data_IF_745835615114
#
_entry.id   IF_745835615114
#
_cell.length_a   1.000
_cell.length_b   1.000
_cell.length_c   1.000
_cell.angle_alpha   90.00
_cell.angle_beta   90.00
_cell.angle_gamma   90.00
#
_symmetry.space_group_name_H-M   'P 1'
#
loop_
_entity.id
_entity.type
_entity.pdbx_description
1 polymer ?
#
# COMPACT_ATOMS: atom_id res chain seq x y z
N UNK A 1 6.10 -27.48 -25.42
CA UNK A 1 5.44 -26.30 -23.88
C UNK A 1 5.86 -25.45 -24.00
N UNK A 2 5.35 -24.38 -24.07
CA UNK A 2 6.02 -22.59 -23.79
C UNK A 2 5.31 -22.29 -22.20
N UNK A 3 6.27 -21.56 -21.87
CA UNK A 3 5.92 -20.88 -20.11
C UNK A 3 5.32 -19.57 -20.98
N UNK A 4 4.73 -19.73 -19.83
CA UNK A 4 3.67 -18.79 -20.13
C UNK A 4 4.22 -17.13 -19.39
N UNK A 5 4.77 -16.06 -20.25
CA UNK A 5 5.51 -14.75 -19.90
C UNK A 5 4.59 -13.74 -20.03
N UNK A 6 4.36 -13.16 -18.55
CA UNK A 6 3.48 -11.35 -19.47
C UNK A 6 4.45 -10.67 -19.66
N UNK A 7 3.20 -9.71 -21.04
CA UNK A 7 3.60 -8.41 -21.26
C UNK A 7 3.42 -7.09 -20.68
N UNK A 8 4.04 -6.26 -20.71
CA UNK A 8 3.52 -4.56 -19.93
C UNK A 8 2.31 -4.50 -20.98
N UNK A 9 2.61 -4.96 -22.55
CA UNK A 9 1.45 -3.98 -23.09
C UNK A 9 0.06 -4.99 -23.07
N UNK A 10 0.02 -5.95 -22.46
CA UNK A 10 -1.03 -7.42 -23.26
C UNK A 10 -1.84 -7.48 -21.07
N UNK A 11 -1.05 -7.00 -20.34
CA UNK A 11 -1.25 -7.45 -18.70
C UNK A 11 -2.49 -6.16 -18.38
N UNK A 12 -3.76 -6.90 -17.87
CA UNK A 12 -5.44 -5.90 -17.61
C UNK A 12 -5.05 -5.60 -16.20
N UNK A 13 -5.19 -4.32 -15.65
CA UNK A 13 -4.69 -3.92 -14.09
C UNK A 13 -6.36 -3.41 -14.30
N UNK A 14 -6.87 -4.01 -13.19
CA UNK A 14 -8.51 -3.54 -12.43
C UNK A 14 -8.20 -2.99 -11.41
N UNK A 15 -8.91 -1.67 -11.00
CA UNK A 15 -9.17 -0.86 -10.24
C UNK A 15 -10.16 -1.55 -9.10
N UNK A 16 -9.10 -1.94 -7.78
CA UNK A 16 -10.41 -2.17 -6.38
C UNK A 16 -10.37 -1.04 -5.31
N UNK A 17 -11.15 -0.79 -4.39
CA UNK A 17 -11.37 -0.42 -3.54
C UNK A 17 -11.20 -0.85 -2.10
N UNK A 18 -10.68 -0.56 -1.40
CA UNK A 18 -10.65 -1.37 -0.04
C UNK A 18 -10.55 -0.33 1.09
N UNK A 19 -11.60 -0.58 2.03
CA UNK A 19 -12.02 0.27 3.49
C UNK A 19 -10.80 -0.31 4.32
N UNK A 20 -10.00 0.47 5.12
CA UNK A 20 -8.87 0.10 5.80
C UNK A 20 -10.03 0.53 7.15
N UNK A 21 -11.07 0.29 7.89
CA UNK A 21 -11.98 0.61 8.89
C UNK A 21 -11.56 -0.76 9.67
N UNK A 22 -10.98 -0.22 10.65
CA UNK A 22 -10.87 -1.74 11.37
C UNK A 22 -10.04 -2.70 11.70
N UNK A 23 -9.21 -2.83 10.07
CA UNK A 23 -8.09 -3.56 9.75
C UNK A 23 -7.15 -3.38 10.55
N UNK A 24 -6.16 -4.48 10.55
CA UNK A 24 -4.89 -4.70 11.21
C UNK A 24 -3.69 -4.01 10.22
N UNK A 25 -3.17 -2.73 10.78
CA UNK A 25 -2.06 -2.47 9.76
C UNK A 25 -0.96 -3.43 8.63
N UNK A 26 -0.54 -4.17 9.69
CA UNK A 26 0.51 -5.02 9.62
C UNK A 26 -0.23 -6.15 7.97
N UNK A 27 -1.34 -7.22 8.64
CA UNK A 27 -2.18 -7.66 7.45
C UNK A 27 -2.59 -7.37 6.47
N UNK A 28 -3.26 -5.84 7.08
CA UNK A 28 -3.63 -5.23 5.36
C UNK A 28 -2.33 -4.89 4.51
N UNK A 29 -1.62 -4.44 4.93
CA UNK A 29 -0.37 -4.07 3.91
C UNK A 29 -0.31 -5.38 3.48
N UNK A 30 0.70 -6.77 3.78
CA UNK A 30 0.67 -7.64 2.96
C UNK A 30 -0.17 -7.99 1.62
N UNK A 31 -1.93 -7.91 2.22
CA UNK A 31 -2.52 -7.84 1.30
C UNK A 31 -2.44 -7.17 0.30
N UNK A 32 -2.46 -5.77 0.63
CA UNK A 32 -2.01 -4.47 -0.34
C UNK A 32 -0.83 -5.08 -1.44
N UNK A 33 -0.03 -5.39 -0.82
CA UNK A 33 1.26 -5.55 -1.61
C UNK A 33 1.36 -6.74 -2.09
N UNK A 34 0.91 -7.91 -2.10
CA UNK A 34 0.74 -8.86 -2.45
C UNK A 34 -0.26 -8.92 -3.95
N UNK A 35 -1.20 -8.23 -3.86
CA UNK A 35 -2.19 -7.92 -4.64
C UNK A 35 -1.58 -6.85 -5.82
N UNK A 36 -0.90 -5.46 -5.30
CA UNK A 36 0.21 -4.60 -6.13
C UNK A 36 1.39 -5.33 -6.73
N UNK A 37 1.51 -6.41 -6.32
CA UNK A 37 2.68 -7.23 -6.80
C UNK A 37 1.99 -8.17 -8.28
N UNK A 38 0.52 -8.52 -8.11
CA UNK A 38 0.09 -9.28 -8.71
C UNK A 38 0.12 -10.70 -8.68
N UNK A 39 0.79 -11.36 -7.38
CA UNK A 39 1.27 -12.58 -6.91
C UNK A 39 -0.21 -13.32 -6.73
N UNK A 40 -1.19 -12.71 -7.23
CA UNK A 40 -2.84 -13.56 -6.87
C UNK A 40 -2.91 -13.71 -8.40
N UNK A 41 -2.02 -13.53 -9.23
CA UNK A 41 -3.37 -13.93 -10.72
C UNK A 41 -2.21 -15.01 -10.99
N UNK A 42 -2.47 -16.26 -11.53
CA UNK A 42 -1.86 -17.07 -12.55
C UNK A 42 -1.05 -16.56 -13.87
N UNK A 43 -1.21 -15.32 -14.24
CA UNK A 43 -0.03 -14.77 -15.21
C UNK A 43 0.95 -14.00 -14.71
N UNK A 44 1.11 -13.91 -12.90
CA UNK A 44 2.09 -13.54 -12.44
C UNK A 44 3.70 -13.89 -13.19
N UNK A 45 4.22 -12.39 -13.38
CA UNK A 45 6.21 -13.03 -13.99
C UNK A 45 6.63 -11.70 -13.04
N UNK A 46 7.64 -12.35 -12.64
CA UNK A 46 8.56 -12.08 -11.72
C UNK A 46 9.05 -10.23 -12.21
N UNK A 47 9.40 -10.21 -13.59
CA UNK A 47 10.34 -8.59 -14.26
C UNK A 47 9.07 -7.92 -14.56
N UNK A 48 7.50 -8.32 -14.37
CA UNK A 48 6.48 -7.48 -15.17
C UNK A 48 5.86 -7.04 -13.58
N UNK A 49 5.33 -5.67 -14.02
CA UNK A 49 4.11 -5.19 -13.18
C UNK A 49 2.93 -6.07 -13.69
N UNK A 50 2.30 -7.16 -12.83
CA UNK A 50 0.83 -8.03 -13.77
C UNK A 50 0.13 -7.45 -12.36
N UNK A 51 0.53 -6.88 -11.35
CA UNK A 51 -0.69 -6.02 -10.23
C UNK A 51 -1.94 -5.34 -10.54
N UNK A 52 -3.01 -5.19 -9.51
CA UNK A 52 -3.63 -4.01 -10.12
C UNK A 52 -3.96 -2.44 -9.25
N UNK A 53 -4.61 -1.47 -9.41
CA UNK A 53 -4.56 -0.25 -8.78
C UNK A 53 -5.68 -0.50 -7.96
N UNK A 54 -5.36 -0.31 -5.95
CA UNK A 54 -5.60 -0.42 -5.18
C UNK A 54 -6.13 1.17 -4.77
N UNK A 55 -7.22 1.33 -4.25
CA UNK A 55 -7.72 2.92 -3.87
C UNK A 55 -8.18 2.54 -1.88
N UNK A 56 -7.96 2.78 -1.23
CA UNK A 56 -7.78 2.37 0.21
C UNK A 56 -8.41 3.70 0.47
N UNK A 57 -9.77 3.36 1.35
CA UNK A 57 -10.21 4.68 1.76
C UNK A 57 -10.24 4.55 3.73
N UNK A 58 -10.66 5.51 4.28
CA UNK A 58 -10.72 5.19 5.70
C UNK A 58 -9.55 4.68 6.76
N UNK A 59 -8.37 5.40 5.61
CA UNK A 59 -6.71 4.85 6.17
C UNK A 59 -6.43 5.72 8.07
N UNK A 60 -7.56 6.71 8.21
CA UNK A 60 -7.16 6.93 9.44
C UNK A 60 -8.09 5.84 10.46
N UNK A 61 -9.07 5.34 10.57
CA UNK A 61 -9.69 4.27 11.40
C UNK A 61 -8.58 2.69 11.28
N UNK A 62 -7.75 2.41 10.82
CA UNK A 62 -6.93 1.52 10.97
C UNK A 62 -6.56 1.15 11.59
N UNK A 63 -6.62 -0.04 12.24
CA UNK A 63 -6.73 -1.03 13.88
C UNK A 63 -4.68 -1.27 13.94
N UNK A 64 -4.60 -1.17 15.42
CA UNK A 64 -3.45 -1.53 15.90
C UNK A 64 -3.53 -2.44 17.16
N UNK A 65 -2.08 -3.53 17.20
CA UNK A 65 -2.40 -4.24 18.38
C UNK A 65 -1.72 -3.66 19.67
N UNK A 66 -2.05 -4.20 20.62
CA UNK A 66 -1.11 -3.83 21.83
C UNK A 66 -0.71 -2.56 22.08
N UNK A 67 0.41 -2.04 22.43
CA UNK A 67 0.64 -0.45 22.86
C UNK A 67 1.44 0.17 21.38
N UNK A 68 1.39 -0.49 20.31
CA UNK A 68 2.13 0.26 19.14
C UNK A 68 1.53 1.64 19.03
N UNK A 69 0.35 2.16 19.43
CA UNK A 69 0.19 3.75 18.72
C UNK A 69 1.39 4.25 20.05
N UNK A 70 1.57 4.10 21.25
CA UNK A 70 2.87 5.08 21.98
C UNK A 70 4.25 4.34 21.27
N UNK A 71 4.46 2.97 21.52
CA UNK A 71 5.47 2.60 20.89
C UNK A 71 6.61 2.34 19.58
N UNK A 72 5.56 2.39 18.78
CA UNK A 72 5.70 2.13 17.54
C UNK A 72 6.64 3.46 16.90
N UNK A 73 8.10 3.50 16.56
CA UNK A 73 8.62 4.67 15.99
C UNK A 73 8.70 5.17 14.94
N UNK A 74 8.48 5.89 14.17
CA UNK A 74 8.89 6.66 12.74
C UNK A 74 10.16 7.42 12.96
N UNK A 75 11.23 7.26 11.95
CA UNK A 75 12.23 7.99 12.42
C UNK A 75 12.48 8.69 10.83
N UNK A 76 13.11 9.88 10.85
CA UNK A 76 13.22 10.47 9.81
C UNK A 76 14.20 11.29 10.05
N UNK A 77 15.86 10.91 8.93
CA UNK A 77 16.84 11.88 9.02
C UNK A 77 16.93 12.84 7.96
N UNK A 78 17.15 13.93 8.30
CA UNK A 78 17.45 15.44 7.35
C UNK A 78 18.11 15.30 6.97
N UNK A 79 19.35 14.94 6.93
CA UNK A 79 20.85 15.05 5.85
C UNK A 79 22.09 15.55 6.43
N UNK A 80 21.34 16.19 7.92
CA UNK A 80 22.08 16.78 8.84
C UNK A 80 22.91 16.21 10.34
N UNK A 81 24.11 16.13 10.61
CA UNK A 81 24.52 15.04 11.67
C UNK A 81 23.41 15.69 12.80
N UNK A 82 22.82 14.35 13.73
CA UNK A 82 22.47 14.64 14.63
C UNK A 82 21.37 15.23 14.24
N UNK A 83 20.23 15.02 13.40
CA UNK A 83 18.70 15.39 13.04
C UNK A 83 18.36 14.48 12.47
N UNK A 84 18.31 13.58 13.68
CA UNK A 84 17.04 12.33 13.41
C UNK A 84 16.01 12.68 14.27
N UNK A 85 14.60 13.17 13.26
CA UNK A 85 13.78 13.28 13.78
C UNK A 85 12.64 11.62 14.15
N UNK A 86 11.68 11.65 15.00
CA UNK A 86 11.36 10.87 15.40
C UNK A 86 9.42 11.37 15.72
N UNK A 87 8.68 10.24 15.40
CA UNK A 87 6.99 10.59 16.26
C UNK A 87 7.09 9.12 15.77
N UNK A 88 5.38 8.69 17.52
CA UNK A 88 5.09 7.68 17.34
C UNK A 88 3.45 7.64 16.13
N UNK A 89 3.42 6.38 16.27
CA UNK A 89 2.10 5.99 15.86
C UNK A 89 0.99 6.82 15.48
N UNK A 90 0.94 7.13 17.03
CA UNK A 90 0.07 7.97 17.17
C UNK A 90 -0.36 9.55 16.48
N UNK A 91 0.96 9.75 16.72
CA UNK A 91 1.59 11.14 16.14
C UNK A 91 1.53 11.13 14.45
N UNK A 92 1.42 9.94 14.04
CA UNK A 92 1.51 9.93 12.28
C UNK A 92 0.31 9.87 11.81
N UNK A 93 -0.74 9.33 12.88
CA UNK A 93 -2.06 8.75 12.33
C UNK A 93 -2.62 10.31 12.39
N UNK A 94 -2.12 10.93 13.45
CA UNK A 94 -2.94 12.83 13.78
C UNK A 94 -2.56 13.02 12.40
N UNK A 95 -1.16 13.05 12.22
CA UNK A 95 -0.61 14.36 10.67
C UNK A 95 -1.05 13.76 9.38
N UNK A 96 -0.74 12.66 9.39
CA UNK A 96 -1.09 12.18 7.79
C UNK A 96 -1.30 10.94 8.47
N UNK A 97 -2.57 10.22 8.34
CA UNK A 97 -2.96 8.58 8.79
C UNK A 97 -2.77 8.07 7.14
N UNK A 98 -2.70 8.79 5.87
CA UNK A 98 -2.07 7.90 4.74
C UNK A 98 -0.97 7.31 4.58
N UNK A 99 0.07 7.84 5.43
CA UNK A 99 1.56 7.60 5.12
C UNK A 99 1.66 6.45 6.05
N UNK A 100 0.81 6.44 7.32
CA UNK A 100 1.17 4.97 8.16
C UNK A 100 1.05 3.99 7.09
N UNK A 101 0.12 3.87 6.20
CA UNK A 101 -0.18 2.59 5.76
C UNK A 101 0.45 2.30 4.43
N UNK A 102 0.78 3.66 3.62
CA UNK A 102 2.00 3.82 2.34
C UNK A 102 3.29 3.70 3.16
N UNK A 103 3.89 3.42 3.80
CA UNK A 103 5.30 3.20 4.39
C UNK A 103 4.88 1.83 5.10
N UNK A 104 4.29 1.13 4.89
CA UNK A 104 3.97 -0.47 5.45
C UNK A 104 3.90 -0.83 4.29
N UNK A 105 2.75 -0.60 3.21
CA UNK A 105 2.97 -1.16 1.89
C UNK A 105 4.43 -1.25 1.44
N UNK A 106 4.97 -0.23 1.48
CA UNK A 106 6.45 0.27 0.49
C UNK A 106 7.47 -0.72 1.16
N UNK A 107 7.20 -0.75 2.41
CA UNK A 107 8.50 -2.16 3.14
C UNK A 107 7.71 -3.22 2.56
N UNK A 108 6.83 -4.00 1.87
CA UNK A 108 6.67 -4.97 1.71
C UNK A 108 7.27 -5.39 0.25
N UNK A 109 6.72 -3.97 -0.57
CA UNK A 109 7.23 -4.10 -2.21
C UNK A 109 8.46 -4.46 -2.70
N UNK A 110 8.92 -5.06 -3.71
CA UNK A 110 10.38 -5.11 -3.99
C UNK A 110 10.79 -3.54 -3.94
N UNK A 111 12.27 -3.65 -3.95
CA UNK A 111 12.91 -2.38 -4.18
C UNK A 111 13.60 -2.50 -5.39
N UNK A 112 13.58 -1.03 -6.12
CA UNK A 112 14.47 -0.53 -7.15
C UNK A 112 13.13 -0.40 -8.37
N UNK A 113 13.16 -0.19 -9.54
CA UNK A 113 12.19 0.84 -10.22
C UNK A 113 11.12 0.00 -10.36
N UNK A 114 10.75 -1.14 -10.48
CA UNK A 114 9.91 -2.32 -10.66
C UNK A 114 9.05 -1.61 -9.43
N UNK A 115 9.71 -1.97 -8.31
CA UNK A 115 9.12 -2.20 -7.07
C UNK A 115 7.96 -0.59 -6.74
N UNK A 116 8.68 0.32 -7.22
CA UNK A 116 8.36 1.98 -7.42
C UNK A 116 7.34 1.73 -8.40
N UNK A 117 7.34 1.04 -9.39
CA UNK A 117 6.21 1.44 -10.17
C UNK A 117 4.66 0.48 -9.61
N UNK A 118 4.96 -0.13 -8.91
CA UNK A 118 3.77 -0.96 -8.10
C UNK A 118 3.21 -0.27 -6.94
N UNK A 119 4.09 0.50 -6.20
CA UNK A 119 3.94 1.53 -5.41
C UNK A 119 2.98 2.46 -5.76
N UNK A 120 3.49 3.53 -7.08
CA UNK A 120 2.49 4.26 -7.75
C UNK A 120 1.08 3.64 -7.95
N UNK A 121 0.51 2.62 -8.48
CA UNK A 121 -0.68 1.96 -8.06
C UNK A 121 -1.86 1.93 -7.20
N UNK A 122 -0.97 2.22 -5.95
CA UNK A 122 -1.67 2.04 -4.42
C UNK A 122 -1.83 3.66 -4.20
N UNK A 123 -3.44 3.84 -4.15
CA UNK A 123 -3.76 5.34 -3.87
C UNK A 123 -4.53 4.92 -2.40
N UNK A 124 -3.68 5.49 -1.55
CA UNK A 124 -4.62 6.22 0.03
C UNK A 124 -5.38 7.26 0.23
N UNK A 125 -6.42 6.91 1.10
CA UNK A 125 -7.23 7.81 1.40
C UNK A 125 -7.61 8.55 2.79
N UNK A 126 -7.59 9.25 3.88
CA UNK A 126 -7.65 9.28 5.22
C UNK A 126 -8.79 8.93 5.25
N UNK A 127 -9.94 9.61 4.02
CA UNK A 127 -11.98 9.68 4.67
C UNK A 127 -12.07 8.44 3.89
N UNK A 128 -13.32 8.70 3.61
CA UNK A 128 -14.30 7.88 2.90
C UNK A 128 -14.23 7.83 1.38
N UNK A 129 -14.35 9.37 1.30
CA UNK A 129 -14.29 10.04 -0.52
C UNK A 129 -12.58 9.91 -0.78
N UNK A 130 -12.57 9.75 -2.46
CA UNK A 130 -11.54 9.41 -3.50
C UNK A 130 -12.05 9.64 -4.51
N UNK A 131 -11.02 10.52 -4.85
CA UNK A 131 -11.26 11.03 -6.19
C UNK A 131 -11.67 10.57 -7.93
N UNK A 132 -11.69 8.97 -7.57
CA UNK A 132 -11.35 7.74 -8.59
C UNK A 132 -12.68 7.51 -9.06
N UNK A 133 -14.16 8.17 -8.89
CA UNK A 133 -15.14 7.31 -9.32
C UNK A 133 -14.66 7.49 -10.69
N UNK A 134 -13.96 7.97 -11.53
CA UNK A 134 -14.26 7.68 -13.03
C UNK A 134 -13.87 6.59 -13.44
N UNK A 135 -12.93 5.67 -12.63
CA UNK A 135 -12.59 4.24 -12.54
C UNK A 135 -13.73 3.55 -12.37
N UNK A 136 -14.20 3.93 -11.93
CA UNK A 136 -15.31 2.34 -11.17
C UNK A 136 -14.55 1.56 -10.26
N UNK A 137 -13.90 1.95 -9.46
CA UNK A 137 -13.50 0.74 -8.53
C UNK A 137 -14.16 -0.10 -7.99
N UNK A 138 -14.19 -1.57 -8.44
CA UNK A 138 -14.57 -2.62 -7.38
C UNK A 138 -14.28 -3.02 -6.14
N UNK A 139 -15.12 -2.86 -5.17
CA UNK A 139 -15.21 -3.00 -3.74
C UNK A 139 -14.76 -4.40 -3.64
N UNK A 140 -13.25 -4.52 -3.04
CA UNK A 140 -12.34 -5.76 -2.51
C UNK A 140 -12.59 -5.84 -1.29
N UNK A 141 -13.18 -7.31 -0.95
CA UNK A 141 -13.17 -7.26 0.61
C UNK A 141 -11.85 -8.48 1.01
N UNK A 142 -11.09 -7.65 1.83
CA UNK A 142 -10.05 -8.78 2.30
C UNK A 142 -9.87 -8.81 4.09
#
# INVERSE_FOLDING_TARGET
MKTFIAKSETVQRDWYLVDASGKTLGRLAAELAHRLRGKHKPVYTPHVDTGDYLVVVNAEKIAVTGKKLQDKMYHRFTGYIGNLKSETLAQALERHPERVLEIAVKGMLPKGPLGRAMYRKLKVYAGAEHPHAAQQPQVLDI
#
